data_IF_712929405624
#
_entry.id   IF_712929405624
#
_cell.length_a   1.000
_cell.length_b   1.000
_cell.length_c   1.000
_cell.angle_alpha   90.00
_cell.angle_beta   90.00
_cell.angle_gamma   90.00
#
_symmetry.space_group_name_H-M   'P 1'
#
loop_
_entity.id
_entity.type
_entity.pdbx_description
1 polymer ?
#
# COMPACT_ATOMS: atom_id res chain seq x y z
N UNK A 1 27.47 -1.75 11.47
CA UNK A 1 26.35 -2.28 11.53
C UNK A 1 25.81 -2.04 12.59
N UNK A 2 24.05 -1.92 12.51
CA UNK A 2 23.18 -1.89 13.71
C UNK A 2 22.51 -3.61 14.37
N UNK A 3 22.62 -3.42 16.03
CA UNK A 3 21.78 -4.45 16.50
C UNK A 3 20.68 -3.64 16.86
N UNK A 4 19.73 -4.53 16.41
CA UNK A 4 18.61 -3.63 17.17
C UNK A 4 17.79 -4.84 17.29
N UNK A 5 17.14 -4.73 18.58
CA UNK A 5 16.33 -4.88 19.60
C UNK A 5 14.33 -4.65 19.32
N UNK A 6 13.30 -5.32 18.09
CA UNK A 6 12.47 -4.48 17.94
C UNK A 6 11.44 -5.61 18.80
N UNK A 7 10.40 -5.02 19.74
CA UNK A 7 9.69 -5.48 20.40
C UNK A 7 8.21 -5.85 20.05
N UNK A 8 7.49 -6.89 20.65
CA UNK A 8 6.64 -7.62 20.08
C UNK A 8 5.56 -7.15 19.40
N UNK A 9 5.38 -5.87 20.09
CA UNK A 9 4.26 -4.61 20.01
C UNK A 9 4.54 -4.37 18.19
N UNK A 10 5.61 -4.18 17.96
CA UNK A 10 6.07 -3.69 17.03
C UNK A 10 5.48 -4.64 15.56
N UNK A 11 6.48 -5.76 15.94
CA UNK A 11 6.22 -6.81 15.12
C UNK A 11 4.45 -7.36 14.95
N UNK A 12 4.15 -7.25 15.88
CA UNK A 12 2.52 -7.69 15.72
C UNK A 12 1.86 -6.05 14.73
N UNK A 13 2.31 -4.91 14.90
CA UNK A 13 1.68 -3.81 14.14
C UNK A 13 2.02 -3.62 12.78
N UNK A 14 3.31 -4.50 12.51
CA UNK A 14 3.63 -4.92 11.08
C UNK A 14 2.97 -5.72 10.46
N UNK A 15 2.47 -6.45 10.89
CA UNK A 15 1.76 -7.71 10.76
C UNK A 15 0.07 -7.16 10.12
N UNK A 16 -0.52 -6.69 10.99
CA UNK A 16 -1.33 -5.86 11.18
C UNK A 16 -1.81 -5.10 9.70
N UNK A 17 -0.76 -4.16 9.52
CA UNK A 17 -1.20 -3.26 8.83
C UNK A 17 -0.25 -3.47 7.93
N UNK A 18 -0.81 -3.78 6.25
CA UNK A 18 -0.62 -3.44 4.87
C UNK A 18 0.14 -2.74 4.34
N UNK A 19 0.12 -1.38 5.00
CA UNK A 19 0.52 0.05 4.75
C UNK A 19 1.98 -0.46 5.03
N UNK A 20 2.06 -0.92 5.95
CA UNK A 20 3.98 -1.28 6.53
C UNK A 20 4.67 -2.44 6.09
N UNK A 21 4.11 -2.60 4.91
CA UNK A 21 4.98 -3.87 4.17
C UNK A 21 6.44 -3.62 3.78
N UNK A 22 6.25 -1.93 3.45
CA UNK A 22 7.45 -1.17 2.90
C UNK A 22 8.51 -1.28 3.68
N UNK A 23 8.36 -1.00 5.12
CA UNK A 23 9.31 -0.53 6.36
C UNK A 23 9.36 -2.24 6.56
N UNK A 24 8.36 -3.29 6.46
CA UNK A 24 9.53 -4.80 6.19
C UNK A 24 10.15 -4.96 5.23
N UNK A 25 10.13 -4.70 4.26
CA UNK A 25 10.50 -4.85 2.64
C UNK A 25 12.23 -4.14 3.68
N UNK A 26 12.19 -2.89 3.63
CA UNK A 26 13.50 -2.22 4.24
C UNK A 26 14.16 -3.00 5.46
N UNK A 27 13.60 -3.13 6.14
CA UNK A 27 14.30 -4.30 7.09
C UNK A 27 14.89 -5.06 6.76
N UNK A 28 13.87 -5.89 5.58
CA UNK A 28 14.78 -7.67 5.08
C UNK A 28 15.88 -7.12 4.35
N UNK A 29 15.77 -5.72 3.63
CA UNK A 29 17.28 -5.27 2.79
C UNK A 29 17.81 -4.99 3.52
N UNK A 30 17.98 -4.29 4.49
CA UNK A 30 19.42 -3.66 5.63
C UNK A 30 19.79 -4.95 6.24
N UNK A 31 19.02 -6.18 6.61
CA UNK A 31 19.40 -7.52 7.20
C UNK A 31 19.73 -7.88 6.01
N UNK A 32 19.68 -8.42 4.82
CA UNK A 32 20.39 -8.76 4.12
C UNK A 32 21.63 -8.38 3.53
N UNK A 33 21.48 -6.84 3.41
CA UNK A 33 22.94 -6.45 2.91
C UNK A 33 23.62 -6.08 4.43
N UNK A 34 23.61 -6.77 5.35
CA UNK A 34 24.72 -7.22 6.73
C UNK A 34 24.60 -5.48 7.36
N UNK A 35 23.82 -4.23 7.11
CA UNK A 35 23.56 -2.96 7.92
C UNK A 35 23.00 -3.11 9.21
N UNK A 36 22.06 -4.45 9.18
CA UNK A 36 21.02 -4.33 10.72
C UNK A 36 21.30 -6.04 10.91
N UNK A 37 21.18 -6.46 12.14
CA UNK A 37 21.22 -7.31 13.00
C UNK A 37 20.21 -8.07 14.13
N UNK A 38 19.57 -8.50 13.81
CA UNK A 38 18.40 -8.37 15.20
C UNK A 38 18.79 -9.17 16.19
N UNK A 39 18.44 -8.57 17.45
CA UNK A 39 18.61 -8.76 18.72
C UNK A 39 17.14 -9.61 18.80
N UNK A 40 17.30 -11.05 19.27
CA UNK A 40 15.41 -11.60 19.13
C UNK A 40 15.80 -12.26 20.30
N UNK A 41 15.15 -12.10 21.40
CA UNK A 41 14.83 -12.57 22.58
C UNK A 41 14.10 -13.89 22.33
N UNK A 42 13.89 -15.07 23.10
CA UNK A 42 13.42 -16.00 22.98
C UNK A 42 11.70 -15.60 23.58
N UNK A 43 11.61 -14.69 24.41
CA UNK A 43 10.25 -14.16 24.96
C UNK A 43 9.20 -13.33 23.51
N UNK A 44 9.85 -12.66 22.79
CA UNK A 44 9.37 -12.29 21.51
C UNK A 44 8.72 -13.32 20.88
N UNK A 45 9.57 -14.24 20.43
CA UNK A 45 9.27 -15.52 19.46
C UNK A 45 7.94 -15.73 20.48
N UNK A 46 8.20 -16.39 21.26
CA UNK A 46 7.12 -17.03 21.71
C UNK A 46 6.01 -15.91 21.96
N UNK A 47 5.94 -15.12 22.37
CA UNK A 47 4.74 -13.61 22.63
C UNK A 47 4.23 -13.56 21.20
N UNK A 48 5.02 -13.49 20.33
CA UNK A 48 4.30 -13.28 18.61
C UNK A 48 3.54 -14.69 18.44
N UNK A 49 4.31 -15.72 18.79
CA UNK A 49 3.39 -17.09 18.22
C UNK A 49 1.99 -17.47 18.91
N UNK A 50 1.87 -16.75 20.10
CA UNK A 50 0.60 -17.01 21.12
C UNK A 50 -0.05 -15.68 20.37
N UNK A 51 0.14 -14.32 20.02
CA UNK A 51 -0.61 -13.97 19.08
C UNK A 51 -0.96 -13.87 18.14
N UNK A 52 -0.42 -14.38 17.06
CA UNK A 52 -0.66 -14.49 15.49
C UNK A 52 -1.73 -14.92 15.02
N UNK A 53 -2.32 -16.36 15.28
CA UNK A 53 -3.96 -17.02 15.60
C UNK A 53 -4.48 -15.51 15.30
N UNK A 54 -4.95 -15.10 16.52
CA UNK A 54 -5.25 -13.82 16.97
C UNK A 54 -5.81 -12.73 16.13
N UNK A 55 -4.49 -12.68 15.41
CA UNK A 55 -4.00 -11.20 14.88
C UNK A 55 -5.02 -11.51 13.38
N UNK A 56 -4.51 -12.78 12.82
CA UNK A 56 -5.67 -13.21 11.49
C UNK A 56 -7.24 -13.38 11.35
N UNK A 57 -7.70 -13.87 12.88
CA UNK A 57 -8.75 -13.38 13.36
C UNK A 57 -9.44 -12.13 13.05
N UNK A 58 -8.75 -11.39 14.13
CA UNK A 58 -9.55 -10.34 14.81
C UNK A 58 -9.56 -8.64 13.72
N UNK A 59 -8.76 -9.18 13.12
CA UNK A 59 -8.57 -7.85 11.85
C UNK A 59 -9.49 -7.99 11.02
N UNK A 60 -10.08 -9.31 10.43
CA UNK A 60 -10.97 -8.95 9.50
C UNK A 60 -12.30 -9.00 10.49
N UNK A 61 -12.71 -9.98 10.94
CA UNK A 61 -13.89 -9.92 12.16
C UNK A 61 -14.17 -8.60 12.26
N UNK A 62 -13.11 -7.34 13.12
CA UNK A 62 -13.12 -6.03 13.52
C UNK A 62 -13.54 -4.70 12.53
N UNK A 63 -13.21 -5.34 10.82
CA UNK A 63 -12.99 -4.18 10.22
C UNK A 63 -14.51 -4.84 9.50
N UNK A 64 -15.26 -5.69 8.87
CA UNK A 64 -16.40 -6.19 8.53
C UNK A 64 -17.73 -5.76 9.47
N UNK A 65 -17.12 -5.85 10.78
CA UNK A 65 -17.91 -5.52 11.78
C UNK A 65 -18.27 -4.19 12.07
N UNK A 66 -17.17 -3.28 11.83
CA UNK A 66 -17.29 -1.92 11.84
C UNK A 66 -17.84 -1.06 10.45
N UNK A 67 -17.69 -1.87 9.53
CA UNK A 67 -18.40 -1.50 7.95
C UNK A 67 -19.99 -1.90 8.15
N UNK A 68 -19.86 -3.34 8.91
CA UNK A 68 -21.62 -4.01 8.63
C UNK A 68 -22.49 -2.29 9.66
N UNK A 69 -21.78 -2.51 10.76
CA UNK A 69 -22.10 -0.59 11.64
C UNK A 69 -22.23 0.65 10.71
N UNK A 70 -21.33 0.79 9.98
CA UNK A 70 -21.48 2.10 9.33
C UNK A 70 -22.45 1.97 8.09
N UNK A 71 -22.43 0.40 7.62
CA UNK A 71 -23.95 0.35 7.00
C UNK A 71 -25.17 0.70 7.17
N UNK A 72 -25.24 0.28 8.55
CA UNK A 72 -26.38 0.43 9.27
C UNK A 72 -26.81 1.60 9.61
N UNK A 73 -25.56 2.58 9.87
CA UNK A 73 -25.79 4.14 10.42
C UNK A 73 -26.61 4.77 9.32
N UNK A 74 -25.54 4.70 7.86
CA UNK A 74 -25.49 5.28 6.92
C UNK A 74 -27.21 5.03 6.63
N UNK A 75 -27.49 3.69 6.04
CA UNK A 75 -28.88 3.52 5.94
C UNK A 75 -30.30 4.22 6.49
N UNK A 76 -29.95 3.93 7.97
CA UNK A 76 -30.51 4.75 8.86
C UNK A 76 -30.83 6.39 8.86
N UNK A 77 -30.16 6.74 9.18
CA UNK A 77 -29.75 8.58 9.23
C UNK A 77 -28.94 9.51 7.85
N UNK A 78 -28.33 8.47 7.30
CA UNK A 78 -27.65 8.87 5.99
C UNK A 78 -28.73 9.78 4.92
N UNK A 79 -28.63 10.77 3.97
CA UNK A 79 -29.10 11.93 3.35
C UNK A 79 -29.35 11.18 1.62
N UNK A 80 -29.80 11.86 0.42
CA UNK A 80 -29.92 11.48 -0.62
C UNK A 80 -28.73 10.84 -1.30
N UNK A 81 -27.52 11.06 -0.90
CA UNK A 81 -26.16 10.34 -0.98
C UNK A 81 -26.16 8.92 -0.73
N UNK A 82 -26.71 8.51 0.27
CA UNK A 82 -26.94 7.13 1.01
C UNK A 82 -26.39 5.88 0.28
N UNK A 83 -26.92 6.10 -0.93
CA UNK A 83 -26.22 4.79 -2.04
C UNK A 83 -25.16 4.90 -2.62
N UNK A 84 -24.60 5.90 -2.62
CA UNK A 84 -23.16 6.10 -3.02
C UNK A 84 -22.17 6.14 -1.75
N UNK A 85 -22.44 6.09 -0.71
CA UNK A 85 -21.26 6.01 0.05
C UNK A 85 -21.61 4.29 0.59
N UNK A 86 -23.07 4.04 0.99
CA UNK A 86 -22.87 2.30 0.95
C UNK A 86 -22.13 1.32 -0.10
N UNK A 87 -22.13 1.59 -1.55
CA UNK A 87 -21.31 1.27 -3.14
C UNK A 87 -20.32 1.55 -2.10
N UNK A 88 -19.20 2.62 -1.99
CA UNK A 88 -17.89 2.65 -1.58
C UNK A 88 -17.65 1.92 0.01
N UNK A 89 -18.25 1.54 0.54
CA UNK A 89 -18.28 0.82 1.97
C UNK A 89 -18.67 -0.75 1.34
N UNK A 90 -19.21 -1.42 0.26
CA UNK A 90 -19.35 -2.56 -0.27
C UNK A 90 -18.30 -2.54 -0.98
N UNK A 91 -17.79 -2.08 -1.29
CA UNK A 91 -16.19 -2.36 -2.23
C UNK A 91 -15.27 -2.20 -1.40
N UNK A 92 -15.25 -1.55 -0.09
CA UNK A 92 -14.03 -2.05 0.67
C UNK A 92 -14.36 -2.99 1.48
N UNK A 93 -15.34 -4.11 1.73
CA UNK A 93 -15.79 -4.60 2.31
C UNK A 93 -15.25 -6.00 1.28
N UNK A 94 -15.50 -6.17 0.22
CA UNK A 94 -14.74 -7.15 -1.09
C UNK A 94 -13.55 -6.71 -0.78
N UNK A 95 -12.26 -6.12 -0.42
CA UNK A 95 -11.16 -6.61 -0.65
C UNK A 95 -10.75 -6.44 1.06
N UNK A 96 -11.62 -7.36 1.94
CA UNK A 96 -11.29 -7.89 2.92
C UNK A 96 -10.56 -9.07 2.92
N UNK A 97 -10.83 -9.99 1.76
CA UNK A 97 -10.07 -11.38 2.11
C UNK A 97 -8.67 -11.00 1.46
N UNK A 98 -8.32 -9.90 0.52
CA UNK A 98 -6.91 -9.46 -0.04
C UNK A 98 -6.57 -8.96 1.75
N UNK A 99 -7.02 -8.39 2.26
CA UNK A 99 -6.00 -7.59 3.77
C UNK A 99 -5.67 -9.18 4.42
N UNK A 100 -6.82 -9.72 4.19
CA UNK A 100 -6.51 -11.58 5.31
C UNK A 100 -5.03 -12.33 4.26
N UNK A 101 -4.87 -12.19 3.40
CA UNK A 101 -3.49 -12.55 2.83
C UNK A 101 -2.47 -11.79 3.22
N UNK A 102 -2.64 -10.51 2.78
CA UNK A 102 -1.68 -9.46 2.82
C UNK A 102 -1.18 -9.61 4.16
N UNK A 103 -1.89 -9.81 5.23
CA UNK A 103 -1.72 -10.22 6.89
C UNK A 103 -1.06 -11.58 7.10
N UNK A 104 -1.14 -12.40 6.48
CA UNK A 104 -1.15 -13.94 6.38
C UNK A 104 0.67 -13.66 6.01
N UNK A 105 1.05 -13.05 4.78
CA UNK A 105 2.04 -12.82 4.14
C UNK A 105 3.37 -12.32 4.81
N UNK A 106 2.79 -11.04 5.76
CA UNK A 106 3.46 -10.17 6.21
C UNK A 106 3.54 -10.69 7.82
N UNK A 107 3.27 -11.97 8.11
CA UNK A 107 3.44 -12.60 9.31
C UNK A 107 4.71 -13.87 8.89
N UNK A 108 4.13 -14.43 7.19
CA UNK A 108 5.26 -15.36 7.13
C UNK A 108 6.30 -15.02 7.04
N UNK A 109 6.70 -13.59 6.50
CA UNK A 109 7.76 -12.92 6.16
C UNK A 109 8.63 -12.49 7.54
N UNK A 110 7.69 -12.20 8.79
CA UNK A 110 8.52 -11.75 10.10
C UNK A 110 9.27 -13.42 10.43
N UNK A 111 8.34 -14.72 10.47
CA UNK A 111 8.83 -15.64 10.82
C UNK A 111 9.82 -16.08 10.43
N UNK A 112 10.37 -16.27 9.00
CA UNK A 112 11.24 -16.16 8.08
C UNK A 112 12.73 -15.35 8.77
N UNK A 113 12.27 -14.29 9.22
CA UNK A 113 13.35 -13.73 9.45
C UNK A 113 13.78 -14.02 10.97
N UNK A 114 12.79 -14.40 11.88
CA UNK A 114 12.76 -15.31 13.04
C UNK A 114 13.81 -16.50 13.15
N UNK A 115 13.51 -17.07 11.69
CA UNK A 115 14.24 -18.41 11.83
C UNK A 115 15.53 -18.25 10.93
N UNK A 116 16.00 -16.95 10.57
CA UNK A 116 17.29 -16.86 10.15
C UNK A 116 18.22 -16.51 11.17
N UNK A 117 17.71 -15.49 12.64
CA UNK A 117 17.78 -14.96 13.15
C UNK A 117 18.38 -15.57 14.40
N UNK A 118 19.89 -15.60 15.07
CA UNK A 118 20.12 -16.80 16.42
C UNK A 118 19.36 -16.11 17.89
N UNK A 119 18.09 -16.76 17.98
CA UNK A 119 17.71 -16.43 19.66
C UNK A 119 18.52 -16.61 20.24
N UNK A 120 17.80 -15.48 21.33
CA UNK A 120 18.75 -15.44 22.65
C UNK A 120 17.65 -15.82 23.41
N UNK A 121 18.87 -17.02 24.82
CA UNK A 121 17.27 -17.83 25.64
C UNK A 121 17.40 -17.14 26.80
N UNK A 122 16.66 -17.05 27.72
CA UNK A 122 16.88 -16.38 28.87
C UNK A 122 17.76 -16.57 29.81
N UNK A 123 18.82 -16.29 30.08
CA UNK A 123 19.65 -16.44 31.49
C UNK A 123 18.95 -16.24 32.97
N UNK A 124 19.09 -17.45 33.53
CA UNK A 124 19.03 -17.21 34.85
C UNK A 124 19.12 -15.58 35.69
N UNK A 125 20.87 -15.20 35.14
CA UNK A 125 20.73 -14.29 35.75
C UNK A 125 20.28 -12.92 34.95
N UNK A 126 19.38 -12.97 33.99
CA UNK A 126 18.50 -11.94 33.43
C UNK A 126 17.17 -12.19 34.07
N UNK A 127 16.75 -13.30 34.20
CA UNK A 127 15.39 -13.67 34.80
C UNK A 127 15.47 -13.02 36.49
N UNK A 128 17.09 -13.17 37.10
CA UNK A 128 16.83 -12.31 38.44
C UNK A 128 16.67 -10.79 38.56
N UNK A 129 17.74 -10.20 37.33
CA UNK A 129 17.81 -8.79 37.55
C UNK A 129 15.92 -8.53 36.99
N UNK A 130 15.43 -9.11 36.56
CA UNK A 130 13.83 -8.89 35.95
C UNK A 130 12.95 -8.90 37.03
N UNK A 131 13.38 -9.97 37.60
CA UNK A 131 12.59 -9.91 39.27
C UNK A 131 13.12 -8.93 40.16
N UNK A 132 14.28 -8.28 40.64
CA UNK A 132 14.64 -7.29 41.04
C UNK A 132 14.46 -6.55 40.73
N UNK A 133 13.47 -5.71 39.55
CA UNK A 133 13.09 -4.46 38.76
C UNK A 133 11.61 -4.59 39.40
N UNK A 134 10.84 -5.83 39.75
CA UNK A 134 9.76 -5.95 40.18
C UNK A 134 10.04 -5.42 41.30
N UNK A 135 10.27 -5.90 42.28
CA UNK A 135 10.84 -5.61 43.58
C UNK A 135 10.89 -4.52 43.88
N UNK A 136 11.68 -3.58 43.44
CA UNK A 136 12.07 -2.14 43.25
C UNK A 136 10.84 -1.19 42.76
N UNK A 137 10.08 -1.99 42.28
CA UNK A 137 9.14 -0.98 40.98
C UNK A 137 9.59 -0.31 39.99
N UNK A 138 10.77 -0.76 39.46
CA UNK A 138 11.55 0.05 38.50
C UNK A 138 10.73 -0.05 37.18
N UNK A 139 10.79 0.41 36.25
CA UNK A 139 10.19 0.61 35.18
C UNK A 139 10.23 -1.37 34.33
N UNK A 140 9.74 -1.98 33.92
CA UNK A 140 8.14 -1.10 33.54
C UNK A 140 7.23 -1.94 34.53
N UNK A 141 7.77 -2.08 35.47
CA UNK A 141 6.56 -2.47 36.55
C UNK A 141 6.35 -1.05 37.95
N UNK A 142 7.11 0.10 37.01
CA UNK A 142 6.23 1.71 37.68
C UNK A 142 4.60 1.49 38.00
N UNK A 143 4.01 0.88 36.98
CA UNK A 143 2.45 0.56 37.39
C UNK A 143 2.43 -0.80 36.97
N UNK A 144 0.82 -1.04 37.96
CA UNK A 144 0.31 -2.19 38.15
C UNK A 144 0.09 -3.09 37.11
N UNK A 145 1.09 -3.30 36.90
CA UNK A 145 0.60 -4.33 35.16
C UNK A 145 1.77 -5.51 35.34
N UNK A 146 1.48 -6.72 35.03
CA UNK A 146 2.52 -7.73 34.62
C UNK A 146 3.51 -7.40 33.46
N UNK A 147 4.42 -6.60 33.97
CA UNK A 147 5.72 -6.16 32.80
C UNK A 147 6.72 -7.09 32.73
N UNK A 148 7.09 -8.47 33.25
CA UNK A 148 8.01 -9.60 33.56
C UNK A 148 8.92 -9.83 31.63
N UNK A 149 7.73 -9.92 30.88
CA UNK A 149 7.95 -9.85 29.50
C UNK A 149 9.14 -8.70 28.86
N UNK A 150 8.35 -8.15 29.54
CA UNK A 150 9.36 -6.17 28.99
C UNK A 150 10.78 -6.10 30.01
N UNK A 151 10.61 -6.59 31.29
CA UNK A 151 11.65 -6.76 32.06
C UNK A 151 12.97 -7.46 31.26
N UNK A 152 12.25 -8.60 30.88
CA UNK A 152 13.18 -9.21 29.90
C UNK A 152 14.45 -8.96 28.60
N UNK A 153 13.59 -8.12 28.21
CA UNK A 153 13.80 -7.40 27.11
C UNK A 153 14.65 -6.48 27.66
N UNK A 154 14.76 -5.79 28.37
CA UNK A 154 15.39 -4.32 29.19
C UNK A 154 16.63 -5.16 29.13
N UNK A 155 16.52 -6.18 30.05
CA UNK A 155 17.65 -6.90 30.33
C UNK A 155 18.99 -7.43 29.11
N UNK A 156 18.28 -8.34 28.58
CA UNK A 156 18.99 -8.60 27.11
C UNK A 156 19.74 -7.83 26.38
N UNK A 157 18.94 -6.59 26.37
CA UNK A 157 19.08 -5.45 25.75
C UNK A 157 20.26 -4.93 26.59
N UNK A 158 20.49 -4.72 27.68
CA UNK A 158 21.37 -4.20 28.34
C UNK A 158 22.59 -5.26 28.35
N UNK A 159 22.59 -6.47 28.31
CA UNK A 159 23.65 -7.26 27.82
C UNK A 159 24.04 -7.32 26.74
N UNK A 160 23.29 -7.17 25.84
CA UNK A 160 23.89 -7.15 24.58
C UNK A 160 24.83 -6.01 24.31
N UNK A 161 24.13 -4.96 24.49
CA UNK A 161 25.12 -3.08 24.24
C UNK A 161 26.01 -3.36 25.60
N UNK A 162 26.60 -4.20 26.50
CA UNK A 162 28.01 -4.51 27.08
C UNK A 162 28.73 -5.38 26.63
N UNK A 163 28.30 -6.54 26.22
CA UNK A 163 29.06 -7.16 25.45
C UNK A 163 29.74 -7.24 24.02
N UNK A 164 28.87 -6.28 23.75
CA UNK A 164 29.70 -5.86 22.29
C UNK A 164 29.87 -4.67 21.74
N UNK A 165 31.13 -4.64 21.35
CA UNK A 165 31.90 -3.90 21.75
C UNK A 165 31.55 -2.33 20.91
N UNK A 166 31.18 -1.59 21.55
CA UNK A 166 30.37 -0.49 20.85
C UNK A 166 31.03 0.41 19.91
N UNK A 167 32.06 0.03 19.72
CA UNK A 167 33.23 1.17 18.78
C UNK A 167 33.12 0.66 17.23
N UNK A 168 32.27 -0.85 17.38
CA UNK A 168 32.28 -1.66 16.24
C UNK A 168 30.44 -1.73 15.88
N UNK A 169 29.76 -1.78 16.49
CA UNK A 169 27.97 -1.68 16.82
C UNK A 169 27.80 -0.58 16.96
N UNK A 170 26.40 -0.08 16.84
CA UNK A 170 25.69 0.79 17.17
C UNK A 170 24.35 -0.63 17.95
N UNK A 171 23.37 0.35 18.49
CA UNK A 171 22.17 -0.34 18.86
C UNK A 171 20.98 0.07 19.08
N UNK A 172 20.26 -0.43 18.42
CA UNK A 172 18.58 0.49 18.65
C UNK A 172 17.53 -0.68 19.60
N UNK A 173 16.52 0.21 20.37
CA UNK A 173 16.08 -0.90 20.33
C UNK A 173 14.24 0.10 20.11
N UNK A 174 13.54 -0.56 19.73
CA UNK A 174 12.21 0.25 19.21
C UNK A 174 11.02 -0.85 19.70
N UNK A 175 9.72 0.09 19.96
CA UNK A 175 8.74 -0.18 20.83
C UNK A 175 7.71 0.97 20.78
N UNK A 176 6.82 0.35 20.14
CA UNK A 176 5.19 1.28 20.46
C UNK A 176 4.45 1.33 22.39
N UNK A 177 4.95 0.29 22.68
CA UNK A 177 5.16 0.31 24.32
C UNK A 177 5.26 1.49 25.22
N UNK A 178 4.80 2.97 24.63
CA UNK A 178 5.66 3.98 25.24
C UNK A 178 4.87 4.42 26.76
N UNK A 179 3.81 3.33 27.36
CA UNK A 179 4.01 3.48 28.28
C UNK A 179 4.38 2.73 29.52
N UNK A 180 5.25 1.80 29.23
CA UNK A 180 6.37 1.26 29.87
C UNK A 180 7.66 1.22 30.17
N UNK A 181 8.08 1.88 28.58
CA UNK A 181 9.51 2.22 28.65
C UNK A 181 9.72 3.68 28.21
N UNK A 182 8.49 4.52 27.74
CA UNK A 182 9.01 5.82 27.62
C UNK A 182 8.76 7.05 29.18
N UNK A 183 9.58 8.13 28.85
CA UNK A 183 9.54 9.09 29.99
C UNK A 183 7.67 9.40 30.47
N UNK A 184 7.28 9.03 31.95
CA UNK A 184 6.34 9.79 32.07
C UNK A 184 5.79 11.32 31.57
N UNK A 185 6.48 12.02 31.90
CA UNK A 185 5.86 13.15 32.14
C UNK A 185 6.82 14.20 30.73
N UNK A 186 7.65 13.83 29.99
CA UNK A 186 8.27 14.17 29.09
C UNK A 186 8.15 13.92 27.24
N UNK A 187 8.68 13.81 26.49
CA UNK A 187 8.59 13.54 25.01
C UNK A 187 8.78 11.75 25.05
N UNK A 188 7.90 11.52 24.24
CA UNK A 188 7.57 9.94 24.50
C UNK A 188 8.78 9.13 23.81
N UNK A 189 10.11 9.99 22.80
CA UNK A 189 11.10 9.58 22.32
C UNK A 189 12.12 9.75 23.45
N UNK A 190 12.13 9.86 24.69
CA UNK A 190 12.43 9.78 25.41
C UNK A 190 12.37 8.37 26.49
N UNK A 191 13.27 7.77 26.70
CA UNK A 191 13.42 6.24 27.40
C UNK A 191 13.08 6.81 28.92
N UNK A 192 12.53 5.84 29.52
CA UNK A 192 11.82 5.94 30.65
C UNK A 192 13.36 6.05 31.74
N UNK A 193 12.96 6.99 32.83
CA UNK A 193 14.84 7.22 33.68
C UNK A 193 14.99 6.02 34.36
N UNK A 194 14.47 5.02 34.67
CA UNK A 194 14.63 3.50 35.06
C UNK A 194 15.54 2.79 33.75
N UNK A 195 15.71 3.29 33.07
CA UNK A 195 16.21 2.48 31.80
C UNK A 195 17.18 3.20 31.27
N UNK A 196 17.10 4.51 31.23
CA UNK A 196 17.60 5.73 30.06
C UNK A 196 19.10 5.45 30.63
N UNK A 197 20.37 4.42 30.97
CA UNK A 197 21.55 4.22 31.48
C UNK A 197 21.68 3.47 30.05
N UNK A 198 20.74 2.75 29.68
CA UNK A 198 20.94 1.43 28.39
C UNK A 198 20.97 2.56 27.24
N UNK A 199 20.77 3.41 27.18
CA UNK A 199 20.79 4.42 25.81
C UNK A 199 21.66 5.21 25.88
N UNK A 200 21.96 6.25 24.73
CA UNK A 200 23.19 7.32 24.48
C UNK A 200 22.49 7.76 23.00
N UNK A 201 22.99 8.65 23.02
CA UNK A 201 22.69 9.54 21.50
C UNK A 201 23.37 9.16 20.13
N UNK A 202 24.59 8.26 20.26
CA UNK A 202 24.94 7.83 19.36
C UNK A 202 24.98 6.37 19.20
N UNK A 203 25.11 5.62 20.39
CA UNK A 203 26.01 4.24 20.36
C UNK A 203 24.56 3.31 20.41
N UNK A 204 23.23 3.72 21.59
CA UNK A 204 22.26 3.09 21.81
C UNK A 204 21.90 3.77 21.31
N UNK A 205 20.58 3.92 20.76
CA UNK A 205 19.43 4.40 19.94
C UNK A 205 17.90 3.84 20.69
N UNK A 206 17.11 4.74 21.25
CA UNK A 206 15.58 4.86 21.46
C UNK A 206 14.54 4.99 21.01
N UNK A 207 13.90 3.91 19.97
CA UNK A 207 13.20 4.48 18.84
C UNK A 207 11.47 4.61 19.35
N UNK A 208 10.18 4.99 19.10
CA UNK A 208 9.10 4.58 19.42
C UNK A 208 8.26 4.24 18.26
N UNK A 209 9.03 4.00 16.63
CA UNK A 209 8.65 3.30 15.75
C UNK A 209 9.78 2.79 14.33
N UNK A 210 9.56 1.87 14.53
CA UNK A 210 10.33 1.32 13.24
C UNK A 210 10.85 2.35 12.17
N UNK A 211 10.09 2.71 11.60
CA UNK A 211 10.36 3.59 10.66
C UNK A 211 11.17 4.35 11.07
N UNK A 212 11.11 5.48 12.27
CA UNK A 212 12.42 6.24 12.66
C UNK A 212 13.60 5.82 12.88
N UNK A 213 13.52 4.54 12.97
CA UNK A 213 14.78 3.68 13.40
C UNK A 213 15.45 3.68 12.27
N UNK A 214 14.73 2.66 11.46
CA UNK A 214 15.35 2.75 10.01
C UNK A 214 15.60 3.81 9.15
N UNK A 215 15.02 5.08 9.07
CA UNK A 215 15.67 6.01 8.79
C UNK A 215 16.97 6.62 9.50
N UNK A 216 16.82 6.57 10.79
CA UNK A 216 18.57 6.63 11.48
C UNK A 216 19.50 5.63 10.61
N UNK A 217 18.85 4.75 10.20
CA UNK A 217 20.08 3.75 10.30
C UNK A 217 20.79 3.92 8.37
N UNK A 218 19.22 4.14 7.80
CA UNK A 218 19.95 4.14 6.36
C UNK A 218 18.92 5.36 5.80
N UNK A 219 18.80 6.55 5.48
CA UNK A 219 17.95 7.39 4.79
C UNK A 219 17.77 7.28 3.46
N UNK A 220 18.49 6.98 3.04
CA UNK A 220 18.37 6.57 1.46
C UNK A 220 17.55 5.40 1.19
N UNK A 221 18.02 3.98 2.17
CA UNK A 221 16.92 2.81 1.52
C UNK A 221 15.56 3.17 1.54
N UNK A 222 15.43 3.57 2.78
CA UNK A 222 13.88 4.00 3.29
C UNK A 222 13.24 5.15 1.95
N UNK A 223 14.47 6.33 2.08
CA UNK A 223 13.20 7.26 0.96
C UNK A 223 13.25 6.53 -0.39
N UNK A 224 14.27 5.66 -0.84
CA UNK A 224 14.11 4.94 -2.50
C UNK A 224 12.56 4.26 -1.92
N UNK A 225 12.66 3.24 -0.90
CA UNK A 225 11.49 2.18 -1.03
C UNK A 225 10.11 3.27 -0.50
N UNK A 226 10.09 4.09 0.21
CA UNK A 226 8.73 5.09 0.03
C UNK A 226 8.71 5.79 -0.99
N UNK A 227 9.56 6.23 -2.08
CA UNK A 227 9.04 6.92 -3.12
C UNK A 227 8.63 5.98 -3.75
N UNK A 228 8.90 4.65 -4.44
CA UNK A 228 8.92 3.67 -4.76
C UNK A 228 7.23 3.78 -4.62
N UNK A 229 6.72 3.72 -3.76
CA UNK A 229 5.09 3.42 -3.10
C UNK A 229 4.05 4.94 -3.70
N UNK A 230 5.22 5.61 -3.59
CA UNK A 230 4.23 7.07 -4.30
C UNK A 230 3.99 6.82 -5.35
N UNK A 231 4.89 6.42 -5.97
CA UNK A 231 4.71 5.74 -7.41
C UNK A 231 3.59 4.90 -7.75
N UNK A 232 3.29 4.27 -6.88
CA UNK A 232 1.57 3.02 -6.81
C UNK A 232 0.44 3.91 -6.53
N UNK A 233 0.29 4.46 -7.69
CA UNK A 233 -0.58 5.30 -7.73
C UNK A 233 -1.97 4.64 -7.51
N UNK A 234 -2.33 5.46 -6.62
CA UNK A 234 -4.18 4.27 -6.41
C UNK A 234 -4.46 4.12 -7.77
N UNK A 235 -4.87 2.53 -7.34
CA UNK A 235 -5.81 2.40 -8.63
C UNK A 235 -6.65 3.02 -9.28
N UNK A 236 -6.60 3.30 -10.49
CA UNK A 236 -8.00 3.85 -11.15
C UNK A 236 -9.32 3.11 -10.67
N UNK A 237 -9.98 4.00 -10.46
CA UNK A 237 -11.41 3.64 -10.26
C UNK A 237 -12.38 3.08 -11.46
N UNK A 238 -13.04 1.91 -11.63
CA UNK A 238 -13.25 1.64 -13.07
C UNK A 238 -14.17 2.49 -13.51
N UNK A 239 -14.57 3.45 -13.21
CA UNK A 239 -15.43 4.50 -13.56
C UNK A 239 -14.23 5.55 -14.36
N UNK A 240 -12.92 6.16 -13.72
CA UNK A 240 -12.35 6.45 -14.52
C UNK A 240 -11.34 5.84 -15.56
N UNK A 241 -11.28 4.45 -15.75
CA UNK A 241 -10.76 3.75 -16.58
C UNK A 241 -11.92 3.61 -17.84
N UNK A 242 -13.44 3.64 -17.48
CA UNK A 242 -14.78 3.78 -18.33
C UNK A 242 -14.45 4.75 -18.94
N UNK A 243 -14.38 5.92 -18.85
CA UNK A 243 -14.58 7.46 -19.10
C UNK A 243 -13.14 7.74 -19.68
N UNK A 244 -12.04 6.77 -19.16
CA UNK A 244 -10.83 7.46 -20.19
C UNK A 244 -10.76 6.14 -21.75
N UNK A 245 -11.62 4.87 -21.90
CA UNK A 245 -11.89 4.50 -22.61
C UNK A 245 -12.72 5.36 -23.96
N UNK A 246 -13.79 5.95 -22.97
CA UNK A 246 -15.05 6.77 -23.87
C UNK A 246 -14.39 7.82 -24.78
N UNK A 247 -13.40 8.66 -24.22
CA UNK A 247 -12.67 9.59 -24.49
C UNK A 247 -11.68 9.19 -25.71
N UNK A 248 -10.99 8.03 -25.49
CA UNK A 248 -10.23 7.45 -26.47
C UNK A 248 -10.91 6.76 -28.05
N UNK A 249 -12.52 6.35 -27.89
CA UNK A 249 -12.99 5.78 -28.63
C UNK A 249 -13.70 6.77 -29.04
N UNK A 250 -13.83 8.19 -28.89
CA UNK A 250 -14.42 9.16 -29.42
C UNK A 250 -12.97 9.60 -30.39
N UNK A 251 -11.90 9.72 -29.73
CA UNK A 251 -10.83 10.60 -30.50
C UNK A 251 -10.65 9.15 -31.71
N UNK A 252 -10.79 7.95 -31.59
CA UNK A 252 -10.63 6.94 -32.95
C UNK A 252 -11.88 7.08 -33.79
N UNK A 253 -13.04 7.60 -33.41
CA UNK A 253 -13.79 7.82 -34.05
C UNK A 253 -13.56 8.84 -35.21
N UNK A 254 -13.52 9.86 -34.29
CA UNK A 254 -13.37 11.21 -34.94
C UNK A 254 -12.25 11.45 -36.28
N UNK A 255 -10.74 10.78 -35.88
CA UNK A 255 -9.91 10.59 -36.92
C UNK A 255 -10.73 10.13 -37.96
N UNK A 256 -11.42 8.49 -37.49
CA UNK A 256 -11.94 8.01 -38.91
C UNK A 256 -12.91 8.64 -39.60
N UNK A 257 -13.84 9.36 -38.92
CA UNK A 257 -14.70 10.25 -39.37
C UNK A 257 -13.91 11.40 -40.62
N UNK A 258 -13.08 12.43 -39.75
CA UNK A 258 -12.10 12.96 -40.59
C UNK A 258 -11.33 12.49 -41.82
N UNK A 259 -10.82 11.19 -41.87
CA UNK A 259 -10.53 10.66 -42.98
C UNK A 259 -11.47 10.11 -43.98
N UNK A 260 -12.59 10.22 -43.25
CA UNK A 260 -14.06 9.75 -44.21
C UNK A 260 -14.14 11.28 -44.69
N UNK A 261 -14.38 12.03 -44.33
CA UNK A 261 -15.29 13.74 -44.58
C UNK A 261 -13.77 13.73 -45.92
N UNK A 262 -12.42 13.54 -45.93
CA UNK A 262 -11.78 14.01 -46.80
C UNK A 262 -11.69 13.00 -48.26
N UNK A 263 -12.15 11.87 -47.85
CA UNK A 263 -12.60 11.40 -48.96
C UNK A 263 -13.84 11.72 -49.69
N UNK A 264 -14.96 12.15 -49.27
CA UNK A 264 -16.19 12.85 -49.56
C UNK A 264 -15.25 14.04 -50.16
N UNK A 265 -15.07 14.69 -49.38
CA UNK A 265 -14.37 16.04 -50.40
C UNK A 265 -13.42 15.57 -51.91
N UNK A 266 -12.88 14.72 -51.92
CA UNK A 266 -12.34 13.91 -53.02
C UNK A 266 -12.91 13.23 -53.83
N UNK A 267 -14.27 13.18 -53.73
CA UNK A 267 -15.57 12.30 -54.10
C UNK A 267 -15.00 11.10 -54.13
N UNK A 268 -14.43 10.51 -53.53
CA UNK A 268 -14.09 8.99 -53.75
C UNK A 268 -15.24 8.15 -52.81
N UNK A 269 -15.39 8.68 -51.96
CA UNK A 269 -16.93 8.51 -51.28
C UNK A 269 -18.34 9.18 -51.68
N UNK A 270 -19.02 8.57 -52.04
CA UNK A 270 -20.37 9.41 -52.66
C UNK A 270 -21.55 9.68 -51.39
N UNK A 271 -22.13 10.72 -50.96
CA UNK A 271 -23.29 10.54 -50.25
C UNK A 271 -24.63 10.52 -50.93
N UNK A 272 -25.36 9.76 -51.13
CA UNK A 272 -26.67 9.07 -50.77
C UNK A 272 -28.11 9.15 -50.41
N UNK A 273 -29.03 9.46 -51.11
CA UNK A 273 -30.23 9.42 -49.90
C UNK A 273 -30.73 8.34 -50.00
N UNK A 274 -31.29 7.95 -48.75
CA UNK A 274 -31.78 7.03 -48.00
C UNK A 274 -32.87 5.40 -49.04
N UNK A 275 -33.20 6.10 -50.34
CA UNK A 275 -34.05 5.23 -51.22
C UNK A 275 -32.88 5.06 -52.43
N UNK A 276 -32.12 5.32 -52.47
CA UNK A 276 -31.08 5.05 -53.64
C UNK A 276 -29.51 4.45 -53.26
N UNK A 277 -29.81 3.93 -51.54
CA UNK A 277 -28.76 3.56 -50.84
C UNK A 277 -28.26 1.77 -51.39
N UNK A 278 -27.77 1.84 -52.24
CA UNK A 278 -27.24 0.35 -52.69
C UNK A 278 -27.23 -1.40 -51.82
N UNK A 279 -27.73 -1.56 -52.57
CA UNK A 279 -28.30 -2.93 -50.99
C UNK A 279 -26.55 -3.78 -51.09
N UNK A 280 -26.08 -3.48 -52.31
CA UNK A 280 -24.68 -4.15 -52.29
C UNK A 280 -24.01 -3.43 -53.44
N UNK A 281 -22.78 -2.89 -52.45
CA UNK A 281 -21.94 -1.99 -53.59
C UNK A 281 -20.45 -2.13 -52.56
N UNK A 282 -19.64 -2.66 -53.10
CA UNK A 282 -18.44 -3.56 -52.79
C UNK A 282 -17.39 -2.57 -52.49
N UNK A 283 -17.39 -1.92 -54.00
CA UNK A 283 -16.28 -0.80 -54.38
C UNK A 283 -16.48 0.35 -54.02
N UNK A 284 -17.51 0.80 -53.61
CA UNK A 284 -17.22 2.87 -53.64
C UNK A 284 -18.39 2.43 -52.12
N UNK A 285 -18.47 1.78 -51.24
CA UNK A 285 -19.01 1.98 -49.86
C UNK A 285 -19.87 3.53 -49.60
N UNK A 286 -21.04 4.05 -50.74
CA UNK A 286 -21.59 5.37 -50.43
C UNK A 286 -21.97 5.44 -48.86
N UNK A 287 -22.47 6.80 -48.35
CA UNK A 287 -22.70 6.80 -47.12
C UNK A 287 -24.50 7.26 -47.66
N UNK A 288 -25.03 7.53 -46.24
CA UNK A 288 -26.48 7.80 -46.47
C UNK A 288 -25.89 9.27 -45.74
N UNK A 289 -27.19 9.72 -46.13
CA UNK A 289 -26.76 11.77 -46.06
C UNK A 289 -27.69 11.53 -44.79
N UNK A 290 -28.62 11.66 -44.30
CA UNK A 290 -28.95 11.33 -42.94
C UNK A 290 -27.97 10.32 -42.26
N UNK A 291 -27.46 9.56 -42.21
CA UNK A 291 -26.38 8.77 -41.53
C UNK A 291 -25.07 9.87 -41.32
N UNK A 292 -24.76 10.60 -42.56
CA UNK A 292 -23.62 12.06 -42.78
C UNK A 292 -23.82 13.00 -41.79
N UNK A 293 -24.89 13.59 -42.12
CA UNK A 293 -25.38 14.64 -41.30
C UNK A 293 -25.49 14.30 -39.73
N UNK A 294 -25.96 13.26 -39.64
CA UNK A 294 -25.27 12.69 -37.75
C UNK A 294 -24.19 12.86 -37.61
N UNK A 295 -23.58 12.37 -38.26
CA UNK A 295 -21.97 12.21 -38.34
C UNK A 295 -21.45 13.53 -37.95
N UNK A 296 -21.50 14.69 -39.17
CA UNK A 296 -20.90 15.79 -38.53
C UNK A 296 -21.74 16.31 -37.72
N UNK A 297 -22.90 16.34 -37.26
CA UNK A 297 -23.50 16.62 -35.46
C UNK A 297 -22.54 16.07 -34.28
N UNK A 298 -22.47 15.02 -34.54
CA UNK A 298 -21.15 14.30 -33.51
C UNK A 298 -20.17 14.95 -33.37
N UNK A 299 -19.68 14.91 -34.68
CA UNK A 299 -18.02 15.46 -34.79
C UNK A 299 -17.98 17.00 -33.88
N UNK A 300 -19.08 18.02 -33.97
CA UNK A 300 -18.86 19.05 -33.34
C UNK A 300 -19.10 18.74 -31.47
N UNK A 301 -20.06 18.02 -31.16
CA UNK A 301 -20.29 17.59 -29.93
C UNK A 301 -18.68 17.21 -29.68
N UNK A 302 -17.87 16.16 -29.69
CA UNK A 302 -16.79 15.54 -29.58
C UNK A 302 -15.88 17.03 -29.52
N UNK A 303 -15.44 17.80 -30.73
CA UNK A 303 -14.92 19.05 -30.94
C UNK A 303 -15.35 19.80 -29.56
N UNK A 304 -16.64 20.07 -29.05
CA UNK A 304 -16.82 20.94 -27.90
C UNK A 304 -16.21 20.57 -26.51
N UNK A 305 -16.27 18.99 -26.55
CA UNK A 305 -16.23 18.20 -25.31
C UNK A 305 -14.57 17.95 -25.16
N UNK A 306 -13.68 17.75 -26.44
CA UNK A 306 -12.52 17.59 -26.20
C UNK A 306 -11.43 18.52 -26.17
N UNK A 307 -11.49 19.63 -27.17
CA UNK A 307 -10.72 20.68 -27.74
C UNK A 307 -10.52 19.84 -29.02
N UNK A 308 -10.47 20.93 -30.28
CA UNK A 308 -10.17 20.60 -31.34
C UNK A 308 -8.01 20.28 -31.61
N UNK A 309 -7.58 20.86 -30.75
CA UNK A 309 -6.22 20.58 -30.27
C UNK A 309 -5.85 19.52 -29.99
N UNK A 310 -6.87 18.90 -29.24
CA UNK A 310 -6.82 17.07 -28.79
C UNK A 310 -7.34 16.51 -29.65
N UNK A 311 -7.58 16.58 -30.97
CA UNK A 311 -8.44 15.42 -31.43
C UNK A 311 -7.53 15.25 -32.92
N UNK A 312 -6.10 15.53 -32.93
CA UNK A 312 -5.58 15.24 -34.71
C UNK A 312 -5.21 16.60 -35.09
N UNK A 313 -4.87 15.97 -36.45
CA UNK A 313 -4.06 14.78 -37.00
C UNK A 313 -3.16 14.31 -36.25
N UNK A 314 -3.42 13.53 -36.07
CA UNK A 314 -2.41 11.94 -35.70
C UNK A 314 -1.08 11.28 -36.81
N UNK A 315 0.26 11.46 -35.91
CA UNK A 315 0.90 10.61 -36.98
C UNK A 315 0.69 8.90 -36.50
N UNK A 316 1.77 8.24 -37.58
CA UNK A 316 1.59 7.29 -37.38
C UNK A 316 2.01 6.68 -35.73
N UNK A 317 2.57 6.57 -35.65
CA UNK A 317 3.34 7.19 -33.92
C UNK A 317 1.70 7.27 -33.21
N UNK A 318 1.68 8.35 -32.83
CA UNK A 318 0.73 8.93 -32.10
C UNK A 318 -0.69 7.86 -32.19
N UNK A 319 -1.28 7.68 -33.48
CA UNK A 319 -1.93 6.76 -34.09
C UNK A 319 -2.41 5.23 -33.38
N UNK A 320 -0.86 4.42 -33.18
CA UNK A 320 -0.49 3.28 -32.83
C UNK A 320 -1.05 3.77 -31.28
N UNK A 321 0.11 4.82 -30.57
CA UNK A 321 -0.64 4.70 -29.21
C UNK A 321 -1.81 5.21 -28.75
N UNK A 322 -3.36 5.72 -29.29
CA UNK A 322 -4.08 6.14 -29.02
C UNK A 322 -4.72 4.47 -29.26
N UNK A 323 -5.13 3.63 -30.23
CA UNK A 323 -5.18 2.27 -30.27
C UNK A 323 -4.55 1.48 -29.36
N UNK A 324 -3.09 0.82 -29.05
CA UNK A 324 -2.42 0.44 -28.23
C UNK A 324 -3.20 0.99 -26.55
N UNK A 325 -3.06 1.98 -26.40
CA UNK A 325 -3.58 2.64 -24.97
C UNK A 325 -5.18 2.09 -24.64
N UNK A 326 -6.12 2.06 -25.93
CA UNK A 326 -7.56 1.64 -26.26
C UNK A 326 -7.55 0.09 -25.53
N UNK A 327 -6.72 -0.57 -26.18
CA UNK A 327 -6.89 -1.84 -26.42
C UNK A 327 -6.72 -2.26 -24.91
N UNK A 328 -5.27 -1.68 -24.34
CA UNK A 328 -5.20 -2.08 -22.89
C UNK A 328 -5.97 -1.82 -22.01
N UNK A 329 -6.76 -0.99 -22.15
CA UNK A 329 -7.78 -0.05 -20.94
C UNK A 329 -9.23 -1.35 -21.26
N UNK A 330 -9.51 -1.87 -22.42
CA UNK A 330 -10.83 -2.10 -23.23
C UNK A 330 -10.50 -4.06 -22.13
N UNK A 331 -8.98 -4.64 -22.44
CA UNK A 331 -8.61 -5.45 -21.73
C UNK A 331 -8.38 -5.74 -20.17
N UNK A 332 -8.20 -4.87 -19.63
CA UNK A 332 -8.66 -4.51 -18.22
C UNK A 332 -9.41 -4.53 -17.52
N UNK A 333 -10.62 -4.23 -18.15
CA UNK A 333 -12.32 -4.39 -17.84
C UNK A 333 -12.65 -6.06 -18.81
N UNK A 334 -12.09 -6.56 -19.03
CA UNK A 334 -12.55 -8.12 -19.44
C UNK A 334 -12.41 -8.51 -21.13
N UNK A 335 -12.23 -7.69 -22.16
CA UNK A 335 -12.06 -7.51 -23.17
C UNK A 335 -10.48 -8.61 -23.77
N UNK A 336 -11.02 -9.40 -25.05
CA UNK A 336 -9.52 -9.87 -25.53
C UNK A 336 -8.41 -9.09 -25.72
N UNK A 337 -7.20 -9.82 -25.01
CA UNK A 337 -5.64 -9.08 -25.62
C UNK A 337 -5.74 -7.98 -26.54
N UNK A 338 -6.14 -8.52 -27.77
CA UNK A 338 -5.79 -8.63 -29.29
C UNK A 338 -6.85 -7.85 -30.05
N UNK A 339 -7.69 -7.48 -29.29
CA UNK A 339 -8.95 -6.96 -29.73
C UNK A 339 -8.67 -5.91 -30.27
N UNK A 340 -8.29 -5.63 -31.39
CA UNK A 340 -7.65 -4.24 -32.37
C UNK A 340 -9.24 -4.11 -33.35
N UNK A 341 -9.94 -3.05 -32.72
CA UNK A 341 -11.52 -2.68 -33.55
C UNK A 341 -10.79 -1.91 -34.62
N UNK A 342 -10.34 -2.56 -35.71
CA UNK A 342 -9.16 -2.25 -36.62
C UNK A 342 -10.81 -1.54 -38.33
#
# INVERSE_FOLDING_TARGET
MFKVLVDTCVWLDLAKDYTQQVILSVLEQLIREGEVELILPRTIVDEFERNKARIIESNAKSLSSTLKKAKEAIDKYGDQQKGLVISQLNAVDQKIPYLKEAVADSLMRIEKLFLRTQIIDISDSVKVRAAQRAIDKRAPFHRQRNGIDDAILIEIYADEVKVHNPNRNRFAFVTHNVHDFSHPNADKKIPHPDISDNFSRIKSLYFITLSDALHRINPVTINEQMNELEWIDEPRKASEIVEAIGELIDKVWYNRHKILEEKIEEGIVKIVEKETFPIIDHETRPVQRDIWEGALKAALEVEDRIGIDSLGPWDDFEWGMINGKLSALRWVLGDDWDMLDT
#
